data_IF_053274700531
#
_entry.id   IF_053274700531
#
_cell.length_a   1.000
_cell.length_b   1.000
_cell.length_c   1.000
_cell.angle_alpha   90.00
_cell.angle_beta   90.00
_cell.angle_gamma   90.00
#
_symmetry.space_group_name_H-M   'P 1'
#
loop_
_entity.id
_entity.type
_entity.pdbx_description
1 polymer ?
#
# COMPACT_ATOMS: atom_id res chain seq x y z
N UNK A 1 -7.26 -10.08 -0.91
CA UNK A 1 -7.69 -9.20 -2.48
C UNK A 1 -7.35 -7.80 -1.72
N UNK A 2 -6.91 -7.12 -2.45
CA UNK A 2 -6.35 -5.23 -2.06
C UNK A 2 -7.58 -4.73 -3.32
N UNK A 3 -7.46 -3.47 -3.66
CA UNK A 3 -8.19 -2.38 -4.37
C UNK A 3 -6.90 -2.25 -5.36
N UNK A 4 -5.86 -2.17 -4.60
CA UNK A 4 -4.63 -1.64 -5.23
C UNK A 4 -4.57 -2.96 -6.53
N UNK A 5 -4.62 -4.01 -6.44
CA UNK A 5 -4.54 -4.92 -7.35
C UNK A 5 -5.22 -5.02 -8.66
N UNK A 6 -6.69 -4.35 -8.43
CA UNK A 6 -7.58 -4.44 -9.29
C UNK A 6 -7.74 -3.01 -10.26
N UNK A 7 -6.95 -2.06 -9.57
CA UNK A 7 -6.92 -0.63 -9.56
C UNK A 7 -7.22 -0.54 -11.22
N UNK A 8 -6.47 -0.94 -12.14
CA UNK A 8 -6.78 -0.93 -13.79
C UNK A 8 -7.94 -1.54 -14.22
N UNK A 9 -8.65 -2.59 -13.60
CA UNK A 9 -9.83 -3.30 -14.00
C UNK A 9 -11.12 -2.26 -13.94
N UNK A 10 -10.87 -1.84 -12.91
CA UNK A 10 -11.60 -0.43 -11.95
C UNK A 10 -12.27 0.37 -12.98
N UNK A 11 -10.54 1.19 -13.14
CA UNK A 11 -10.16 2.15 -14.30
C UNK A 11 -10.33 2.20 -15.73
N UNK A 12 -10.39 0.88 -16.16
CA UNK A 12 -11.14 0.30 -17.64
C UNK A 12 -12.43 -0.45 -17.87
N UNK A 13 -13.12 -0.41 -16.30
CA UNK A 13 -14.43 -0.46 -16.29
C UNK A 13 -14.67 -2.47 -16.65
N UNK A 14 -13.74 -3.21 -16.18
CA UNK A 14 -13.79 -4.53 -16.60
C UNK A 14 -14.21 -5.54 -14.97
N UNK A 15 -14.23 -4.14 -13.62
CA UNK A 15 -14.62 -4.36 -12.85
C UNK A 15 -15.73 -3.28 -12.20
N UNK A 16 -16.89 -3.69 -11.65
CA UNK A 16 -17.84 -2.55 -11.06
C UNK A 16 -17.37 -2.56 -9.38
N UNK A 17 -16.91 -1.20 -8.54
CA UNK A 17 -17.05 -1.54 -6.93
C UNK A 17 -18.72 -1.47 -6.84
N UNK A 18 -18.95 -2.31 -5.92
CA UNK A 18 -20.28 -2.40 -5.47
C UNK A 18 -20.07 -1.86 -4.09
N UNK A 19 -21.34 -0.94 -3.25
CA UNK A 19 -20.56 -0.42 -1.96
C UNK A 19 -21.12 -1.02 -1.12
N UNK A 20 -21.17 -1.68 0.05
CA UNK A 20 -21.07 -2.41 0.99
C UNK A 20 -21.38 -1.85 2.65
N UNK A 21 -22.65 -1.06 2.90
CA UNK A 21 -21.98 -0.26 4.15
C UNK A 21 -21.39 -0.90 5.16
N UNK A 22 -21.00 -0.56 6.05
CA UNK A 22 -20.38 -0.77 7.22
C UNK A 22 -19.37 -1.93 7.11
N UNK A 23 -19.07 -2.35 5.71
CA UNK A 23 -17.87 -3.19 5.42
C UNK A 23 -16.56 -2.30 5.41
N UNK A 24 -15.84 -1.77 6.04
CA UNK A 24 -14.72 -1.81 6.03
C UNK A 24 -12.71 -2.32 6.28
N UNK A 25 -12.62 -2.66 4.79
CA UNK A 25 -11.52 -3.61 4.67
C UNK A 25 -10.30 -3.18 4.30
N UNK A 26 -9.76 -1.51 5.14
CA UNK A 26 -8.65 -1.19 5.01
C UNK A 26 -7.52 -1.59 6.07
N UNK A 27 -6.57 -1.45 5.54
CA UNK A 27 -5.47 -2.85 6.05
C UNK A 27 -3.88 -1.19 6.01
N UNK A 28 -3.26 -1.65 7.35
CA UNK A 28 -2.05 -0.88 7.17
C UNK A 28 -0.67 -1.47 6.38
N UNK A 29 0.13 -1.38 5.66
CA UNK A 29 1.13 -1.85 5.39
C UNK A 29 1.81 -1.18 6.32
N UNK A 30 3.09 -2.71 6.66
CA UNK A 30 4.23 -2.60 7.26
C UNK A 30 5.49 -2.85 6.96
N UNK A 31 6.58 -1.86 7.03
CA UNK A 31 7.80 -2.16 6.15
C UNK A 31 8.47 -2.93 6.97
N UNK A 32 8.55 -4.29 6.61
CA UNK A 32 9.65 -4.64 7.88
C UNK A 32 11.18 -5.11 7.51
N UNK A 33 12.15 -5.53 8.33
CA UNK A 33 13.65 -5.83 7.44
C UNK A 33 14.29 -6.31 8.53
N UNK A 34 15.43 -6.83 8.28
CA UNK A 34 16.72 -7.41 9.68
C UNK A 34 17.27 -6.38 10.62
N UNK A 35 17.39 -6.55 11.24
CA UNK A 35 17.93 -4.96 12.40
C UNK A 35 16.98 -4.60 13.34
N UNK A 36 17.50 -3.50 13.90
CA UNK A 36 16.88 -1.96 14.11
C UNK A 36 15.69 -1.79 14.19
N UNK A 37 15.25 -0.98 14.73
CA UNK A 37 14.35 0.23 14.56
C UNK A 37 14.59 0.31 13.67
N UNK A 38 15.87 1.37 13.16
CA UNK A 38 15.86 2.15 12.19
C UNK A 38 16.26 1.44 10.71
N UNK A 39 16.01 1.72 9.67
CA UNK A 39 16.26 0.65 8.71
C UNK A 39 17.81 1.43 8.20
N UNK A 40 18.74 0.33 7.57
CA UNK A 40 19.90 0.25 7.47
C UNK A 40 20.24 1.43 6.50
N UNK A 41 20.90 2.04 6.55
CA UNK A 41 21.56 3.17 5.10
C UNK A 41 21.63 2.63 4.01
N UNK A 42 21.02 2.91 3.25
CA UNK A 42 21.31 2.77 1.78
C UNK A 42 20.10 2.12 0.81
N UNK A 43 19.78 1.94 -0.04
CA UNK A 43 18.88 1.37 -0.63
C UNK A 43 17.18 1.29 -0.17
N UNK A 44 17.52 0.33 0.76
CA UNK A 44 16.33 0.49 1.95
C UNK A 44 15.85 1.75 2.41
N UNK A 45 16.63 1.99 2.65
CA UNK A 45 16.29 3.26 3.76
C UNK A 45 15.85 4.36 2.74
N UNK A 46 16.41 4.26 1.43
CA UNK A 46 16.15 5.57 0.55
C UNK A 46 14.86 5.18 -0.23
N UNK A 47 14.49 3.93 -0.21
CA UNK A 47 12.74 3.61 -0.75
C UNK A 47 11.75 4.03 0.07
N UNK A 48 11.95 3.49 1.39
CA UNK A 48 11.10 3.44 2.55
C UNK A 48 11.00 4.86 2.65
N UNK A 49 11.76 6.01 2.20
CA UNK A 49 11.81 7.51 2.68
C UNK A 49 11.01 7.61 1.44
N UNK A 50 11.44 7.69 -0.20
CA UNK A 50 10.46 7.80 -1.11
C UNK A 50 8.52 7.08 -1.15
N UNK A 51 8.27 6.05 -0.57
CA UNK A 51 7.27 5.41 -0.64
C UNK A 51 6.59 6.34 0.82
N UNK A 52 7.08 6.58 1.63
CA UNK A 52 6.26 7.18 3.03
C UNK A 52 6.24 8.92 2.88
N UNK A 53 7.12 9.27 1.93
CA UNK A 53 6.59 11.00 1.58
C UNK A 53 5.64 11.40 0.46
N UNK A 54 5.13 10.39 0.01
CA UNK A 54 4.02 10.30 -1.05
C UNK A 54 2.62 9.98 -0.14
N UNK A 55 2.95 9.36 1.03
CA UNK A 55 1.57 8.67 2.23
C UNK A 55 0.82 10.25 2.82
N UNK A 56 1.22 11.09 2.95
CA UNK A 56 0.58 12.38 3.02
C UNK A 56 -0.27 12.53 2.21
#
# INVERSE_FOLDING_TARGET
MSRLAIADDLAFGRLLAVDIPALNLRRQLRAIWVGGRTPPAGAIRDLLSHITSRST
#
